data_IF_319680280587
#
_entry.id   IF_319680280587
#
_cell.length_a   1.000
_cell.length_b   1.000
_cell.length_c   1.000
_cell.angle_alpha   90.00
_cell.angle_beta   90.00
_cell.angle_gamma   90.00
#
_symmetry.space_group_name_H-M   'P 1'
#
loop_
_entity.id
_entity.type
_entity.pdbx_description
1 polymer ?
#
# COMPACT_ATOMS: atom_id res chain seq x y z
N UNK A 1 1.69 -21.26 -7.33
CA UNK A 1 0.26 -20.39 -6.81
C UNK A 1 0.58 -19.46 -6.04
N UNK A 2 0.57 -18.34 -5.77
CA UNK A 2 1.28 -17.08 -5.14
C UNK A 2 0.19 -17.12 -3.27
N UNK A 3 1.40 -17.22 -2.79
CA UNK A 3 1.33 -17.27 -0.60
C UNK A 3 1.79 -16.29 -0.77
N UNK A 4 1.65 -15.65 0.71
CA UNK A 4 1.66 -14.89 1.29
C UNK A 4 1.47 -14.97 3.26
N UNK A 5 2.41 -14.22 3.50
CA UNK A 5 2.43 -14.04 4.67
C UNK A 5 1.42 -13.52 5.05
N UNK A 6 -0.04 -14.25 5.91
CA UNK A 6 -0.77 -13.58 6.98
C UNK A 6 -0.83 -13.19 7.99
N UNK A 7 -1.05 -11.70 8.45
CA UNK A 7 -0.66 -11.39 9.35
C UNK A 7 -1.60 -11.64 10.14
N UNK A 8 -2.89 -12.37 10.15
CA UNK A 8 -4.00 -12.62 11.04
C UNK A 8 -3.52 -14.02 11.58
N UNK A 9 -3.33 -15.00 10.67
CA UNK A 9 -3.04 -16.38 10.99
C UNK A 9 -1.55 -16.76 11.38
N UNK A 10 -0.70 -15.30 10.94
CA UNK A 10 1.09 -16.03 11.43
C UNK A 10 1.70 -16.80 10.49
N UNK A 11 0.77 -17.04 9.07
CA UNK A 11 1.03 -17.89 8.38
C UNK A 11 1.59 -17.81 6.87
N UNK A 12 2.49 -19.02 6.31
CA UNK A 12 2.16 -18.25 4.73
C UNK A 12 1.02 -18.98 3.98
N UNK A 13 0.18 -18.48 3.85
CA UNK A 13 -1.28 -18.67 3.11
C UNK A 13 -1.52 -18.84 1.96
N UNK A 14 -1.71 -20.08 0.68
CA UNK A 14 -2.17 -19.70 -0.43
C UNK A 14 -3.16 -18.48 -0.39
N UNK A 15 -2.97 -17.64 -1.23
CA UNK A 15 -3.91 -16.05 -1.79
C UNK A 15 -4.23 -16.47 -2.69
N UNK A 16 -6.01 -16.70 -3.00
CA UNK A 16 -6.75 -17.02 -4.30
C UNK A 16 -7.88 -16.60 -3.70
N UNK A 17 -9.02 -16.40 -4.75
CA UNK A 17 -10.14 -15.88 -4.80
C UNK A 17 -10.94 -17.00 -4.60
N UNK A 18 -11.83 -16.57 -3.77
CA UNK A 18 -12.95 -17.74 -3.75
C UNK A 18 -14.14 -18.31 -4.44
N UNK A 19 -14.35 -19.58 -5.33
CA UNK A 19 -15.66 -19.14 -6.47
C UNK A 19 -14.89 -18.54 -7.37
N UNK A 20 -14.11 -17.70 -7.86
CA UNK A 20 -13.70 -16.85 -8.84
C UNK A 20 -12.46 -16.66 -9.55
N UNK A 21 -11.86 -16.00 -10.60
CA UNK A 21 -10.72 -15.73 -11.15
C UNK A 21 -10.34 -14.31 -10.65
N UNK A 22 -11.14 -13.36 -10.26
CA UNK A 22 -11.15 -11.96 -9.55
C UNK A 22 -9.99 -11.88 -8.21
N UNK A 23 -9.38 -11.53 -7.77
CA UNK A 23 -7.99 -11.33 -6.99
C UNK A 23 -9.22 -9.78 -6.32
N UNK A 24 -9.66 -9.42 -5.31
CA UNK A 24 -10.27 -8.11 -5.12
C UNK A 24 -9.24 -7.81 -3.76
N UNK A 25 -8.15 -6.93 -4.01
CA UNK A 25 -7.34 -6.54 -3.13
C UNK A 25 -7.38 -5.11 -2.71
N UNK A 26 -7.92 -4.30 -1.41
CA UNK A 26 -7.68 -3.46 -0.71
C UNK A 26 -6.12 -3.04 -0.30
N UNK A 27 -5.70 -1.66 -0.84
CA UNK A 27 -4.60 -1.04 -0.22
C UNK A 27 -4.79 0.20 0.63
N UNK A 28 -4.61 0.26 1.77
CA UNK A 28 -4.37 1.19 2.47
C UNK A 28 -2.65 1.75 2.03
N UNK A 29 -3.39 3.44 1.87
CA UNK A 29 -1.44 3.95 1.78
C UNK A 29 -1.92 5.21 2.50
N UNK A 30 -0.95 5.24 3.89
CA UNK A 30 -0.88 6.45 4.67
C UNK A 30 -0.82 7.49 4.27
N UNK A 31 -1.56 8.54 5.27
CA UNK A 31 -2.06 10.10 4.59
C UNK A 31 -1.20 10.98 4.16
N UNK A 32 -1.45 12.29 3.65
CA UNK A 32 -0.20 13.13 2.77
C UNK A 32 0.72 13.91 3.71
N UNK A 33 1.74 14.35 3.47
CA UNK A 33 2.11 13.98 2.16
C UNK A 33 2.82 12.72 2.02
N UNK A 34 2.64 12.02 0.73
CA UNK A 34 3.45 10.92 0.25
C UNK A 34 4.57 11.05 0.22
N UNK A 35 5.80 9.73 0.73
CA UNK A 35 6.99 9.71 0.65
C UNK A 35 7.21 8.35 0.25
N UNK A 36 8.59 8.40 0.39
CA UNK A 36 8.61 6.38 0.18
C UNK A 36 8.20 5.62 0.71
N UNK A 37 8.06 5.96 2.60
CA UNK A 37 7.46 5.07 3.30
C UNK A 37 6.15 4.48 2.83
N UNK A 38 5.36 5.28 2.07
CA UNK A 38 4.00 5.21 1.51
C UNK A 38 3.63 4.79 0.29
N UNK A 39 4.82 4.54 -0.36
CA UNK A 39 5.00 3.70 -1.86
C UNK A 39 4.95 2.23 -1.51
N UNK A 40 5.80 2.17 -0.20
CA UNK A 40 5.83 0.56 -0.13
C UNK A 40 5.20 -0.74 -0.15
N UNK A 41 3.92 0.39 0.85
CA UNK A 41 2.51 -1.21 0.37
C UNK A 41 2.09 -0.64 -0.76
N UNK A 42 2.00 0.20 -1.65
CA UNK A 42 1.69 0.22 -2.97
C UNK A 42 2.78 -0.73 -3.88
N UNK A 43 4.22 -0.56 -3.41
CA UNK A 43 4.76 -1.95 -4.49
C UNK A 43 4.23 -3.27 -4.07
N UNK A 44 4.25 -3.75 -2.41
CA UNK A 44 3.76 -4.43 -2.20
C UNK A 44 2.68 -5.74 -2.92
N UNK A 45 1.08 -4.54 -3.46
CA UNK A 45 0.22 -4.49 -3.94
C UNK A 45 0.44 -4.60 -5.48
N UNK A 46 1.41 -4.01 -5.82
CA UNK A 46 1.54 -3.82 -7.13
C UNK A 46 2.36 -5.51 -7.53
N UNK A 47 3.53 -5.84 -6.55
CA UNK A 47 3.98 -7.19 -6.69
C UNK A 47 2.99 -8.61 -6.83
N UNK A 48 2.07 -8.31 -5.69
CA UNK A 48 1.17 -9.03 -5.68
C UNK A 48 -0.02 -9.23 -6.75
N UNK A 49 -0.26 -8.26 -7.39
CA UNK A 49 -0.89 -8.09 -8.84
C UNK A 49 -0.21 -8.66 -9.89
N UNK A 50 1.37 -8.58 -9.96
CA UNK A 50 1.78 -9.26 -11.34
C UNK A 50 2.23 -10.31 -11.11
N UNK A 51 2.25 -11.02 -9.57
CA UNK A 51 2.52 -12.41 -9.40
C UNK A 51 0.86 -13.32 -9.70
N UNK A 52 0.22 -12.63 -9.28
CA UNK A 52 -1.14 -12.92 -9.18
C UNK A 52 -1.95 -13.51 -11.08
N UNK A 53 -1.63 -12.01 -11.46
CA UNK A 53 -1.73 -12.22 -12.98
C UNK A 53 -0.69 -13.03 -14.12
N UNK A 54 0.48 -13.07 -13.60
CA UNK A 54 0.71 -14.56 -14.42
C UNK A 54 0.51 -15.36 -14.18
N UNK A 55 0.07 -15.80 -12.97
CA UNK A 55 -1.11 -17.03 -12.62
C UNK A 55 -2.16 -17.20 -13.31
N UNK A 56 -2.61 -16.11 -14.03
CA UNK A 56 -3.70 -15.97 -14.21
C UNK A 56 -5.16 -16.00 -14.25
N UNK A 57 -5.22 -15.12 -12.96
CA UNK A 57 -6.00 -14.26 -12.20
C UNK A 57 -6.02 -12.71 -12.98
N UNK A 58 -7.18 -12.43 -12.86
CA UNK A 58 -7.48 -10.75 -12.92
C UNK A 58 -7.84 -10.37 -11.47
N UNK A 59 -7.08 -9.04 -11.06
CA UNK A 59 -6.75 -7.98 -10.28
C UNK A 59 -8.01 -7.33 -10.31
N UNK A 60 -8.84 -6.95 -9.13
CA UNK A 60 -9.45 -5.32 -9.13
C UNK A 60 -8.94 -5.11 -7.83
N UNK A 61 -8.16 -4.06 -7.68
CA UNK A 61 -7.49 -3.01 -6.88
C UNK A 61 -8.15 -1.85 -6.71
N UNK A 62 -8.22 -1.57 -4.77
CA UNK A 62 -8.75 -0.28 -4.67
C UNK A 62 -7.47 0.15 -3.71
N UNK A 63 -7.88 1.51 -3.79
CA UNK A 63 -6.58 2.25 -3.35
C UNK A 63 -7.18 3.83 -2.73
N UNK A 64 -7.56 3.79 -1.36
CA UNK A 64 -8.33 5.85 -1.46
C UNK A 64 -7.24 6.64 -1.55
N UNK A 65 -7.15 7.23 -1.83
CA UNK A 65 -6.47 8.64 -1.76
C UNK A 65 -7.01 9.90 -0.53
N UNK A 66 -6.31 10.19 0.17
CA UNK A 66 -6.36 11.28 0.98
C UNK A 66 -6.18 12.55 0.98
N UNK A 67 -6.99 13.26 0.51
CA UNK A 67 -6.78 14.61 0.19
C UNK A 67 -7.24 15.45 1.22
N UNK A 68 -7.68 15.19 2.26
CA UNK A 68 -8.40 15.92 3.13
C UNK A 68 -6.72 16.17 4.27
N UNK A 69 -6.54 17.60 4.51
CA UNK A 69 -5.38 18.03 5.97
C UNK A 69 -6.20 17.59 6.75
N UNK A 70 -5.66 16.96 7.54
CA UNK A 70 -6.11 16.55 9.33
C UNK A 70 -4.92 17.11 9.43
N UNK A 71 -4.38 17.63 10.64
CA UNK A 71 -3.70 17.95 12.03
C UNK A 71 -3.81 16.68 12.49
N UNK A 72 -3.15 15.95 12.82
CA UNK A 72 -2.68 14.90 14.21
C UNK A 72 -3.26 15.30 15.26
N UNK A 73 -4.53 14.73 15.51
CA UNK A 73 -5.01 15.15 16.97
C UNK A 73 -3.52 14.56 18.27
N UNK A 74 -3.00 15.34 18.74
CA UNK A 74 -2.01 14.99 20.10
C UNK A 74 -1.26 15.22 20.06
N UNK A 75 0.00 16.01 19.77
CA UNK A 75 1.29 16.46 20.62
C UNK A 75 1.67 17.70 19.55
N UNK A 76 1.99 18.69 20.12
CA UNK A 76 2.47 19.77 19.93
C UNK A 76 3.88 19.76 19.05
N UNK A 77 3.48 20.04 17.35
CA UNK A 77 4.61 20.30 16.53
C UNK A 77 4.92 21.84 16.51
N UNK A 78 4.91 22.59 17.06
CA UNK A 78 5.47 23.78 16.33
C UNK A 78 6.10 24.15 15.24
N UNK A 79 5.01 24.60 14.23
CA UNK A 79 5.75 24.58 13.08
C UNK A 79 4.87 25.50 12.33
N UNK A 80 4.51 26.59 12.32
CA UNK A 80 4.04 27.66 11.59
C UNK A 80 4.40 27.46 10.24
N UNK A 81 3.16 26.96 9.16
CA UNK A 81 3.47 26.82 8.07
C UNK A 81 1.91 26.13 7.32
N UNK A 82 1.54 27.75 6.70
CA UNK A 82 0.47 27.52 5.81
C UNK A 82 -0.82 26.90 5.76
N UNK A 83 -1.66 27.23 5.55
CA UNK A 83 -2.80 27.87 4.56
C UNK A 83 -3.43 26.59 4.09
N UNK A 84 -4.50 26.50 3.66
CA UNK A 84 -5.56 26.01 3.12
C UNK A 84 -5.07 26.24 1.47
N UNK A 85 -4.10 26.22 1.18
CA UNK A 85 -3.57 26.11 -0.41
C UNK A 85 -3.97 24.93 -1.39
N UNK A 86 -4.26 24.93 -2.58
CA UNK A 86 -4.53 23.99 -3.47
C UNK A 86 -3.96 22.81 -3.55
N UNK A 87 -4.28 21.74 -2.79
CA UNK A 87 -4.14 20.34 -2.55
C UNK A 87 -4.28 19.70 -3.70
N UNK A 88 -4.69 19.90 -5.40
CA UNK A 88 -5.15 19.11 -6.16
C UNK A 88 -4.13 18.45 -6.82
N UNK A 89 -2.92 19.02 -6.12
CA UNK A 89 -1.67 18.57 -6.24
C UNK A 89 -0.84 17.07 -5.38
N UNK A 90 -1.59 16.88 -4.27
CA UNK A 90 -1.09 16.20 -3.66
C UNK A 90 -1.43 14.23 -4.24
N UNK A 91 -2.37 14.04 -3.81
CA UNK A 91 -2.63 12.82 -4.63
C UNK A 91 -2.31 12.90 -6.44
N UNK A 92 -1.53 13.68 -7.18
CA UNK A 92 -1.65 13.44 -8.40
C UNK A 92 0.41 13.35 -7.49
N UNK A 93 0.70 13.91 -7.07
CA UNK A 93 2.01 13.47 -6.46
C UNK A 93 2.30 11.95 -6.21
N UNK A 94 1.39 11.88 -5.24
CA UNK A 94 1.48 10.04 -5.12
C UNK A 94 1.58 9.08 -6.52
N UNK A 95 0.44 9.41 -7.12
CA UNK A 95 0.48 8.84 -8.24
C UNK A 95 1.57 8.93 -9.64
N UNK A 96 1.99 10.21 -9.57
CA UNK A 96 3.18 10.19 -9.97
C UNK A 96 4.24 9.60 -9.92
N UNK A 97 4.62 9.52 -8.57
CA UNK A 97 5.87 8.89 -8.18
C UNK A 97 5.58 7.59 -8.16
N UNK A 98 3.89 6.49 -7.94
CA UNK A 98 3.77 5.20 -7.96
C UNK A 98 4.24 5.10 -9.57
N UNK A 99 3.68 5.76 -10.61
CA UNK A 99 3.69 5.47 -11.92
C UNK A 99 5.36 5.66 -12.22
N UNK A 100 6.33 6.59 -11.43
CA UNK A 100 7.51 6.67 -11.20
C UNK A 100 8.28 5.59 -11.30
N UNK A 101 7.89 5.04 -10.27
CA UNK A 101 8.15 3.16 -9.61
C UNK A 101 7.56 2.31 -10.71
N UNK A 102 7.06 2.48 -11.70
CA UNK A 102 6.65 1.59 -12.70
C UNK A 102 5.13 0.45 -12.21
N UNK A 103 4.55 1.37 -10.76
CA UNK A 103 3.36 0.52 -10.10
C UNK A 103 1.95 0.30 -11.35
N UNK A 104 0.83 -0.21 -11.20
CA UNK A 104 0.08 -0.13 -11.90
C UNK A 104 -0.78 0.28 -10.79
N UNK A 105 -2.18 1.53 -11.69
CA UNK A 105 -2.71 1.74 -11.13
C UNK A 105 -3.97 1.26 -10.62
N UNK A 106 -4.51 1.09 -9.57
CA UNK A 106 -5.82 -0.03 -8.87
C UNK A 106 -7.08 0.86 -9.88
N UNK A 107 -7.76 -0.13 -9.83
CA UNK A 107 -9.06 -0.24 -11.12
C UNK A 107 -9.95 1.24 -10.02
N UNK A 108 -9.61 1.34 -9.00
CA UNK A 108 -10.67 2.04 -8.04
C UNK A 108 -9.54 3.18 -7.11
N UNK A 109 -9.70 4.36 -7.45
CA UNK A 109 -8.52 4.97 -6.75
C UNK A 109 -9.36 6.73 -5.94
N UNK A 110 -10.77 6.26 -4.95
CA UNK A 110 -11.54 7.70 -4.55
C UNK A 110 -10.92 8.34 -3.61
N UNK A 111 -11.18 9.36 -3.87
CA UNK A 111 -10.86 10.64 -2.36
C UNK A 111 -11.51 10.63 -1.60
N UNK A 112 -10.81 10.61 -0.36
CA UNK A 112 -12.02 10.84 1.55
C UNK A 112 -12.88 11.71 0.65
N UNK A 113 -12.53 13.00 0.47
CA UNK A 113 -13.58 13.91 0.10
C UNK A 113 -15.23 13.05 -0.57
N UNK A 114 -14.48 12.30 -1.49
CA UNK A 114 -15.85 11.76 -2.25
C UNK A 114 -16.95 10.22 -1.65
N UNK A 115 -16.38 10.21 0.10
CA UNK A 115 -16.28 8.62 0.23
C UNK A 115 -16.57 8.64 1.25
N UNK A 116 -17.33 10.02 1.81
CA UNK A 116 -17.52 10.53 2.89
C UNK A 116 -19.16 10.44 3.19
N UNK A 117 -20.13 9.88 2.28
CA UNK A 117 -21.37 9.35 2.00
C UNK A 117 -21.45 7.65 2.91
N UNK A 118 -20.54 7.68 2.22
CA UNK A 118 -20.05 6.29 2.64
C UNK A 118 -19.96 5.56 3.74
N UNK A 119 -18.90 6.54 4.67
CA UNK A 119 -18.56 6.91 5.98
C UNK A 119 -19.53 7.26 7.20
N UNK A 120 -20.46 7.75 6.98
CA UNK A 120 -22.02 7.78 7.05
C UNK A 120 -22.17 6.76 7.72
N UNK A 121 -22.60 5.88 6.35
CA UNK A 121 -24.02 4.98 6.20
C UNK A 121 -22.65 3.83 6.81
N UNK A 122 -21.79 3.64 6.89
CA UNK A 122 -21.35 2.84 7.91
C UNK A 122 -21.23 2.95 9.52
N UNK A 123 -21.24 4.11 9.72
CA UNK A 123 -21.33 4.52 11.46
C UNK A 123 -22.89 4.10 11.66
N UNK A 124 -23.66 4.55 10.77
CA UNK A 124 -25.55 4.78 11.02
C UNK A 124 -25.69 2.80 10.94
N UNK A 125 -25.06 1.77 10.05
CA UNK A 125 -25.03 0.77 10.42
C UNK A 125 -24.27 -0.27 11.40
N UNK A 126 -23.47 0.46 11.93
CA UNK A 126 -22.50 0.09 13.43
C UNK A 126 -23.82 0.20 14.32
N UNK A 127 -24.15 1.68 14.53
CA UNK A 127 -24.93 1.83 15.44
C UNK A 127 -26.25 0.83 15.30
N UNK A 128 -27.37 0.98 14.01
CA UNK A 128 -28.33 -0.40 14.06
C UNK A 128 -27.84 -1.93 14.62
N UNK A 129 -26.85 -2.15 14.17
CA UNK A 129 -26.36 -3.19 14.63
C UNK A 129 -25.51 -3.61 16.13
N UNK A 130 -25.67 -2.63 16.59
CA UNK A 130 -25.34 -2.58 18.68
C UNK A 130 -23.93 -2.59 18.39
N UNK A 131 -22.77 -1.91 17.51
CA UNK A 131 -21.19 -2.07 17.86
C UNK A 131 -21.09 -0.51 18.03
N UNK A 132 -22.05 0.52 17.63
CA UNK A 132 -21.18 1.71 18.03
C UNK A 132 -22.58 2.62 18.24
N UNK A 133 -22.40 3.64 19.51
CA UNK A 133 -23.39 4.47 20.29
C UNK A 133 -22.90 5.95 20.16
N UNK A 134 -24.28 6.69 20.15
CA UNK A 134 -24.40 7.88 20.26
C UNK A 134 -24.18 8.89 21.67
N UNK A 135 -23.30 10.03 21.64
CA UNK A 135 -24.09 10.72 22.89
C UNK A 135 -24.50 11.59 22.93
N UNK A 136 -25.15 12.88 23.68
CA UNK A 136 -26.51 13.54 23.73
C UNK A 136 -25.76 14.53 23.11
N UNK A 137 -24.28 15.06 23.17
CA UNK A 137 -23.61 15.71 22.43
C UNK A 137 -23.27 16.17 21.19
N UNK A 138 -23.41 14.87 20.39
CA UNK A 138 -23.46 14.51 19.01
C UNK A 138 -22.35 13.36 18.82
N UNK A 139 -21.58 13.28 19.77
CA UNK A 139 -20.54 12.32 19.54
C UNK A 139 -20.97 10.40 18.89
N UNK A 140 -20.20 10.16 18.28
CA UNK A 140 -20.50 8.28 17.85
C UNK A 140 -19.12 7.88 18.34
N UNK A 141 -19.27 6.95 18.90
CA UNK A 141 -18.26 5.98 19.55
C UNK A 141 -18.48 4.66 18.80
N UNK A 142 -17.49 3.80 18.77
CA UNK A 142 -17.29 1.76 18.54
C UNK A 142 -17.11 1.66 19.97
N UNK A 143 -18.38 0.73 20.38
CA UNK A 143 -17.90 -0.02 21.11
C UNK A 143 -17.17 -1.21 21.25
N UNK A 144 -15.86 -0.96 21.99
CA UNK A 144 -14.92 -2.10 21.49
C UNK A 144 -15.03 -3.40 22.06
N UNK A 145 -16.06 -3.24 23.05
CA UNK A 145 -16.68 -5.04 24.19
C UNK A 145 -17.70 -5.21 23.37
N UNK A 146 -18.20 -4.95 21.70
CA UNK A 146 -19.15 -5.10 20.90
C UNK A 146 -18.38 -6.50 20.08
N UNK A 147 -16.97 -6.69 20.03
CA UNK A 147 -16.32 -7.28 18.83
C UNK A 147 -14.80 -7.77 19.58
N UNK A 148 -15.33 -9.09 20.12
CA UNK A 148 -14.63 -9.88 21.69
C UNK A 148 -12.86 -10.17 20.46
N UNK A 149 -13.19 -10.31 19.70
CA UNK A 149 -12.08 -10.85 18.66
C UNK A 149 -11.14 -9.44 18.40
N UNK A 150 -11.01 -8.38 18.97
CA UNK A 150 -10.63 -7.14 18.29
C UNK A 150 -8.88 -7.46 19.09
N UNK A 151 -7.69 -6.75 18.27
CA UNK A 151 -6.55 -7.13 18.61
C UNK A 151 -5.58 -8.47 18.49
N UNK A 152 -6.56 -9.49 17.38
CA UNK A 152 -6.39 -10.40 16.65
C UNK A 152 -5.41 -10.17 15.95
N UNK A 153 -5.34 -9.83 14.77
CA UNK A 153 -4.01 -8.95 13.63
C UNK A 153 -2.63 -8.26 14.41
N UNK A 154 -3.12 -7.61 15.25
CA UNK A 154 -1.91 -7.04 16.37
C UNK A 154 -1.37 -7.82 16.88
N UNK A 155 -2.06 -8.77 17.46
CA UNK A 155 -1.65 -9.74 18.67
C UNK A 155 -1.60 -8.90 19.97
N UNK A 156 -2.36 -8.23 20.06
CA UNK A 156 -2.69 -7.21 21.41
C UNK A 156 -4.06 -7.43 21.29
N UNK A 157 -4.21 -8.69 21.71
CA UNK A 157 -5.86 -8.76 22.33
C UNK A 157 -6.51 -7.85 23.95
N UNK A 158 -7.61 -7.54 23.70
CA UNK A 158 -8.41 -7.11 25.11
C UNK A 158 -7.16 -5.40 25.37
N UNK A 159 -7.05 -4.61 24.53
CA UNK A 159 -5.98 -3.31 24.68
C UNK A 159 -6.91 -2.18 24.21
N UNK A 160 -8.35 -2.38 23.95
CA UNK A 160 -8.75 -0.72 23.34
C UNK A 160 -9.93 -0.24 24.41
N UNK A 161 -9.66 1.12 24.21
CA UNK A 161 -11.10 1.43 24.87
C UNK A 161 -12.16 1.86 23.40
N UNK A 162 -13.23 2.19 24.11
CA UNK A 162 -14.15 2.52 22.93
C UNK A 162 -13.56 4.14 22.33
N UNK A 163 -13.88 4.01 20.42
CA UNK A 163 -12.86 5.20 19.68
C UNK A 163 -13.83 5.89 19.12
N UNK A 164 -13.44 7.19 18.93
CA UNK A 164 -14.84 8.02 17.78
C UNK A 164 -14.82 7.35 16.94
N UNK A 165 -16.44 7.47 16.46
CA UNK A 165 -16.47 7.58 14.98
C UNK A 165 -17.13 9.00 14.16
N UNK A 166 -17.07 9.64 15.06
CA UNK A 166 -18.03 11.04 14.83
C UNK A 166 -17.51 11.82 15.91
N UNK A 167 -16.42 12.83 15.73
CA UNK A 167 -16.54 13.99 16.32
C UNK A 167 -17.42 15.23 16.06
N UNK A 168 -18.60 15.52 17.44
CA UNK A 168 -19.23 17.23 17.10
C UNK A 168 -18.38 18.02 16.68
N UNK A 169 -18.57 19.16 16.06
CA UNK A 169 -17.77 20.55 15.66
C UNK A 169 -18.80 21.35 15.93
N UNK A 170 -18.84 22.40 16.79
CA UNK A 170 -19.94 23.46 17.01
C UNK A 170 -19.99 24.69 16.03
N UNK A 171 -21.23 24.74 15.63
CA UNK A 171 -21.25 25.84 14.58
C UNK A 171 -20.70 27.38 15.04
N UNK A 172 -19.96 27.56 14.01
CA UNK A 172 -18.93 29.16 14.79
C UNK A 172 -20.42 30.25 15.02
N UNK A 173 -19.67 30.86 16.09
CA UNK A 173 -20.14 31.98 16.19
C UNK A 173 -20.79 33.55 14.99
N UNK A 174 -22.19 33.38 15.26
CA UNK A 174 -22.76 34.68 14.43
C UNK A 174 -21.77 35.75 13.73
N UNK A 175 -21.44 35.59 12.45
CA UNK A 175 -20.45 36.54 12.17
C UNK A 175 -18.89 36.14 12.58
N UNK A 176 -18.30 35.24 12.70
CA UNK A 176 -17.36 34.60 12.70
C UNK A 176 -16.76 34.87 11.13
N UNK A 177 -15.77 35.28 10.38
CA UNK A 177 -15.55 34.83 9.26
C UNK A 177 -14.24 33.96 9.08
N UNK A 178 -14.34 32.78 10.67
CA UNK A 178 -13.31 32.13 11.02
C UNK A 178 -12.57 31.07 10.01
N UNK A 179 -10.84 31.30 10.10
CA UNK A 179 -10.12 30.88 9.13
C UNK A 179 -10.21 29.48 9.23
N UNK A 180 -11.06 28.50 9.89
CA UNK A 180 -10.78 27.11 10.77
C UNK A 180 -11.22 26.27 9.37
N UNK A 181 -10.50 26.42 8.21
CA UNK A 181 -10.23 25.13 6.71
C UNK A 181 -10.46 23.99 7.09
N UNK A 182 -10.53 23.59 8.06
CA UNK A 182 -10.99 21.80 8.64
C UNK A 182 -12.40 21.89 7.33
N UNK A 183 -12.47 20.71 6.47
CA UNK A 183 -13.50 20.48 5.96
C UNK A 183 -14.43 19.59 6.75
N UNK A 184 -15.63 20.00 7.16
CA UNK A 184 -16.70 19.71 7.98
C UNK A 184 -17.72 19.18 7.50
N UNK A 185 -18.59 17.84 8.22
CA UNK A 185 -19.67 17.70 7.42
C UNK A 185 -20.41 17.28 7.92
N UNK A 186 -21.90 17.38 7.79
CA UNK A 186 -23.26 16.73 7.82
C UNK A 186 -23.68 15.81 8.09
N UNK A 187 -24.16 15.08 9.41
CA UNK A 187 -24.76 13.76 9.63
C UNK A 187 -25.29 13.69 10.73
N UNK A 188 -26.33 12.65 10.62
CA UNK A 188 -27.41 12.03 11.06
C UNK A 188 -27.12 12.69 12.59
N UNK A 189 -25.89 12.93 13.28
CA UNK A 189 -25.33 13.44 15.15
C UNK A 189 -24.99 14.84 15.07
N UNK A 190 -25.70 15.38 13.92
CA UNK A 190 -25.52 17.21 13.56
C UNK A 190 -23.84 16.97 12.95
N UNK A 191 -23.37 18.33 13.11
CA UNK A 191 -22.08 19.17 12.21
C UNK A 191 -20.82 18.21 12.95
N UNK A 192 -19.75 17.68 11.99
CA UNK A 192 -18.58 16.70 12.48
C UNK A 192 -17.58 16.20 11.55
N UNK A 193 -16.72 15.44 12.65
CA UNK A 193 -15.61 15.17 11.95
C UNK A 193 -15.30 13.34 11.61
N UNK A 194 -15.48 12.71 10.47
CA UNK A 194 -15.38 11.25 11.06
C UNK A 194 -13.90 11.01 11.78
N UNK A 195 -14.05 9.92 12.20
CA UNK A 195 -12.82 8.70 13.04
C UNK A 195 -11.94 8.52 11.43
N UNK A 196 -10.51 8.48 11.82
CA UNK A 196 -9.93 8.38 10.94
C UNK A 196 -9.76 7.01 10.13
N UNK A 197 -9.98 5.74 10.47
CA UNK A 197 -10.38 4.67 10.33
C UNK A 197 -11.39 4.17 9.39
N UNK A 198 -12.28 4.83 9.70
CA UNK A 198 -13.63 4.75 8.86
C UNK A 198 -13.33 4.80 7.45
N UNK A 199 -12.64 5.54 7.08
CA UNK A 199 -12.49 5.55 5.15
C UNK A 199 -12.23 4.28 4.96
N UNK A 200 -11.24 3.93 5.53
CA UNK A 200 -10.39 2.27 4.89
C UNK A 200 -11.50 1.41 5.37
N UNK A 201 -12.27 1.41 5.75
CA UNK A 201 -13.46 0.53 6.35
C UNK A 201 -14.78 0.62 5.31
N UNK A 202 -14.99 2.01 5.13
CA UNK A 202 -16.25 2.00 3.89
C UNK A 202 -16.06 1.62 2.49
N UNK A 203 -14.81 2.28 2.22
CA UNK A 203 -14.17 2.05 0.98
C UNK A 203 -14.11 0.70 0.40
N UNK A 204 -13.43 -0.35 0.93
CA UNK A 204 -13.56 -1.47 0.16
C UNK A 204 -14.47 -1.47 0.15
N UNK A 205 -15.51 -2.33 0.80
CA UNK A 205 -16.83 -2.87 1.05
C UNK A 205 -17.96 -2.32 -0.21
N UNK A 206 -17.43 -0.92 -0.22
CA UNK A 206 -18.12 -0.35 -1.21
C UNK A 206 -17.50 -1.03 -2.69
N UNK A 207 -16.43 -0.88 -3.13
CA UNK A 207 -15.69 -1.28 -4.17
C UNK A 207 -14.85 -2.82 -4.46
N UNK A 208 -14.79 -3.32 -3.79
CA UNK A 208 -14.54 -4.82 -4.00
C UNK A 208 -16.01 -5.62 -2.76
N UNK A 209 -16.98 -4.97 -2.36
CA UNK A 209 -18.02 -5.78 -1.60
C UNK A 209 -17.61 -6.39 -0.26
N UNK A 210 -18.46 -6.86 0.65
CA UNK A 210 -18.98 -7.37 1.95
C UNK A 210 -18.08 -8.11 2.19
N UNK A 211 -17.29 -8.97 1.30
CA UNK A 211 -16.20 -9.70 1.34
C UNK A 211 -14.99 -9.71 0.59
N UNK A 212 -13.79 -9.39 0.43
CA UNK A 212 -12.89 -9.43 -0.80
C UNK A 212 -10.96 -10.41 -0.25
N UNK A 213 -10.32 -10.50 -1.16
CA UNK A 213 -9.83 -11.57 -0.49
C UNK A 213 -8.23 -11.17 0.20
N UNK A 214 -7.76 -9.92 -0.20
CA UNK A 214 -6.52 -9.51 0.69
C UNK A 214 -6.94 -7.72 1.05
N UNK A 215 -6.30 -7.19 2.31
CA UNK A 215 -6.12 -6.37 2.90
C UNK A 215 -4.35 -5.71 2.73
N UNK A 216 -4.02 -4.95 2.96
CA UNK A 216 -2.33 -4.24 2.46
C UNK A 216 -2.62 -3.07 3.12
N UNK A 217 -1.35 -2.94 3.81
CA UNK A 217 -0.63 -1.78 4.28
C UNK A 217 0.26 -1.96 5.23
N UNK A 218 0.90 -0.69 5.70
CA UNK A 218 2.14 -0.56 6.50
C UNK A 218 2.52 -1.34 8.05
N UNK A 219 3.45 -1.76 8.65
CA UNK A 219 3.44 -2.84 9.32
C UNK A 219 2.76 -1.81 10.91
N UNK A 220 2.98 0.15 10.50
CA UNK A 220 2.93 0.54 11.89
C UNK A 220 1.36 0.73 11.69
N UNK A 221 0.74 0.51 10.69
CA UNK A 221 -0.71 0.91 11.19
C UNK A 221 -1.62 -0.77 11.01
N UNK A 222 -0.68 -1.83 11.36
CA UNK A 222 -1.67 -2.87 11.69
C UNK A 222 -2.13 -2.72 12.84
N UNK A 223 -1.35 -1.69 14.00
CA UNK A 223 -2.15 -1.30 15.14
C UNK A 223 -2.47 0.35 15.71
N UNK A 224 -3.10 1.14 15.98
CA UNK A 224 -4.43 0.48 16.08
C UNK A 224 -5.41 0.38 14.57
N UNK A 225 -5.15 1.34 13.81
CA UNK A 225 -5.40 1.47 12.23
C UNK A 225 -6.73 0.60 11.70
N UNK A 226 -6.01 -0.76 11.28
CA UNK A 226 -6.20 -2.07 10.47
C UNK A 226 -7.16 -2.87 11.57
N UNK A 227 -6.40 -2.80 12.99
CA UNK A 227 -7.08 -3.23 13.65
C UNK A 227 -8.95 -2.83 13.80
N UNK A 228 -8.89 -1.59 14.12
CA UNK A 228 -10.08 -0.77 14.33
C UNK A 228 -11.04 -1.22 12.29
N UNK A 229 -10.05 -0.86 11.72
CA UNK A 229 -10.87 -0.99 10.16
C UNK A 229 -11.42 -2.79 10.30
N UNK A 230 -10.66 -3.76 10.81
CA UNK A 230 -11.48 -4.81 10.40
C UNK A 230 -12.31 -4.99 11.76
N UNK A 231 -12.65 -4.48 12.69
CA UNK A 231 -13.70 -4.47 13.72
C UNK A 231 -14.73 -4.16 12.97
N UNK A 232 -14.78 -2.43 12.64
CA UNK A 232 -15.53 -1.82 11.90
C UNK A 232 -16.13 -2.55 10.75
N UNK A 233 -15.32 -2.95 9.80
CA UNK A 233 -15.67 -3.72 8.51
C UNK A 233 -16.53 -5.11 8.67
N UNK A 234 -15.62 -6.01 9.67
CA UNK A 234 -16.38 -6.96 10.31
C UNK A 234 -17.94 -6.74 10.68
N UNK A 235 -18.06 -6.30 12.07
CA UNK A 235 -19.41 -5.58 12.61
C UNK A 235 -20.66 -5.30 11.95
N UNK A 236 -19.82 -4.43 10.53
CA UNK A 236 -20.90 -3.61 9.96
C UNK A 236 -21.50 -4.69 8.79
N UNK A 237 -20.66 -6.12 8.71
CA UNK A 237 -20.76 -7.12 7.35
C UNK A 237 -21.43 -8.28 8.11
N UNK A 238 -21.03 -8.66 9.30
CA UNK A 238 -20.98 -9.77 10.08
C UNK A 238 -20.49 -10.93 9.73
N UNK A 239 -19.11 -10.57 8.81
CA UNK A 239 -18.26 -11.95 8.48
C UNK A 239 -16.94 -11.16 8.56
N UNK A 240 -15.78 -11.75 8.16
CA UNK A 240 -14.34 -11.41 7.86
C UNK A 240 -14.28 -10.49 6.34
N UNK A 241 -14.87 -9.19 6.30
CA UNK A 241 -14.38 -8.62 5.16
C UNK A 241 -13.11 -9.24 4.33
N UNK A 242 -11.84 -8.95 5.16
CA UNK A 242 -10.87 -9.07 4.53
C UNK A 242 -10.65 -10.57 4.99
N UNK A 243 -10.24 -11.54 3.44
CA UNK A 243 -9.92 -12.71 4.19
C UNK A 243 -8.54 -12.58 4.39
N UNK A 244 -7.33 -12.07 4.13
CA UNK A 244 -6.15 -11.88 4.13
C UNK A 244 -5.33 -11.11 4.70
N UNK A 245 -4.80 -10.54 5.17
CA UNK A 245 -4.02 -9.22 5.70
C UNK A 245 -2.37 -8.89 5.52
N UNK A 246 -1.82 -8.27 4.52
CA UNK A 246 -0.58 -8.62 4.12
C UNK A 246 0.01 -7.23 5.05
N UNK A 247 1.10 -6.98 5.19
CA UNK A 247 1.84 -5.83 5.93
C UNK A 247 3.21 -5.86 5.00
N UNK A 248 3.30 -4.68 4.63
CA UNK A 248 5.09 -4.22 4.59
C UNK A 248 5.54 -3.90 5.95
N UNK A 249 7.29 -4.20 6.00
CA UNK A 249 7.92 -3.71 7.43
C UNK A 249 8.26 -2.08 6.61
N UNK A 250 8.67 -1.59 8.25
CA UNK A 250 9.16 -0.27 8.16
C UNK A 250 10.42 0.11 7.30
N UNK A 251 9.88 1.50 6.91
CA UNK A 251 10.50 1.97 6.23
C UNK A 251 11.82 2.87 7.39
N UNK A 252 13.07 2.85 7.02
CA UNK A 252 14.05 3.71 7.48
C UNK A 252 15.05 4.63 6.32
N UNK A 253 15.25 5.88 6.80
CA UNK A 253 16.26 6.24 5.46
C UNK A 253 16.98 7.13 6.55
N UNK A 254 18.91 6.94 5.59
CA UNK A 254 20.07 7.24 6.58
C UNK A 254 19.88 6.82 8.15
N UNK A 255 18.95 5.77 8.41
CA UNK A 255 19.20 5.07 9.70
C UNK A 255 17.99 5.63 11.04
N UNK A 256 17.17 6.69 10.21
CA UNK A 256 15.99 7.23 10.70
C UNK A 256 14.53 6.46 10.35
N UNK A 257 13.16 6.63 10.89
CA UNK A 257 12.35 5.91 10.29
C UNK A 257 11.54 6.85 9.32
N UNK A 258 11.37 6.23 8.18
CA UNK A 258 10.52 7.68 7.42
C UNK A 258 9.17 7.51 7.58
N UNK A 259 8.57 8.51 7.13
CA UNK A 259 6.67 8.71 7.61
C UNK A 259 6.88 9.74 8.15
N UNK A 260 5.26 9.71 8.96
CA UNK A 260 5.03 11.17 9.81
C UNK A 260 5.88 12.12 10.23
N UNK A 261 6.45 13.13 9.78
CA UNK A 261 7.70 13.87 10.21
C UNK A 261 8.94 13.65 9.82
N UNK A 262 9.10 12.78 8.61
CA UNK A 262 9.73 12.73 8.21
C UNK A 262 9.61 12.13 6.79
N UNK A 263 9.07 12.66 6.01
CA UNK A 263 9.13 12.33 4.41
C UNK A 263 10.08 12.43 3.39
N UNK A 264 10.62 11.03 3.37
CA UNK A 264 11.33 11.41 1.93
C UNK A 264 10.69 11.10 0.63
N UNK A 265 10.93 12.47 0.00
CA UNK A 265 10.02 12.46 -1.35
C UNK A 265 11.20 11.53 -2.57
N UNK A 266 9.84 10.80 -3.49
CA UNK A 266 10.80 10.29 -4.71
C UNK A 266 11.50 11.15 -5.70
N UNK A 267 11.49 12.92 -5.48
CA UNK A 267 11.68 13.96 -6.27
C UNK A 267 12.79 13.95 -5.93
N UNK A 268 13.28 13.64 -4.81
CA UNK A 268 14.80 13.95 -4.08
C UNK A 268 15.53 13.08 -4.09
N UNK A 269 15.41 11.87 -4.81
CA UNK A 269 16.20 10.93 -5.69
C UNK A 269 16.67 11.28 -7.00
N UNK A 270 15.41 11.68 -7.73
CA UNK A 270 15.16 11.99 -9.21
C UNK A 270 16.52 12.85 -9.47
N UNK A 271 15.93 14.26 -8.35
CA UNK A 271 17.39 15.79 -8.16
C UNK A 271 18.89 15.47 -8.05
N UNK A 272 19.04 14.09 -7.37
CA UNK A 272 19.92 13.49 -7.11
C UNK A 272 20.68 12.64 -8.45
N UNK A 273 19.95 12.89 -9.44
CA UNK A 273 20.33 12.13 -10.80
C UNK A 273 20.35 10.87 -10.66
N UNK A 274 19.62 10.06 -9.70
CA UNK A 274 19.23 8.71 -9.85
C UNK A 274 18.15 8.11 -10.53
N UNK A 275 17.60 7.43 -11.14
CA UNK A 275 16.42 6.83 -12.20
C UNK A 275 15.35 5.98 -10.62
N UNK A 276 14.47 6.54 -10.64
CA UNK A 276 13.80 6.37 -9.52
C UNK A 276 13.29 4.91 -9.89
N UNK A 277 13.74 3.91 -10.52
CA UNK A 277 13.65 2.61 -10.34
C UNK A 277 14.54 1.76 -9.70
N UNK A 278 15.74 2.42 -9.34
CA UNK A 278 16.95 2.30 -8.35
C UNK A 278 16.20 2.27 -6.79
N UNK A 279 15.06 3.10 -6.50
CA UNK A 279 14.01 3.00 -5.38
C UNK A 279 13.42 1.51 -5.26
N UNK A 280 12.80 1.17 -6.23
CA UNK A 280 12.11 -0.05 -6.70
C UNK A 280 13.11 -1.03 -6.62
N UNK A 281 14.38 -1.15 -7.56
CA UNK A 281 15.29 -2.12 -7.23
C UNK A 281 15.94 -2.11 -5.92
N UNK A 282 16.43 -1.17 -5.16
CA UNK A 282 16.62 -1.59 -3.52
C UNK A 282 15.92 -2.06 -2.70
N UNK A 283 14.05 -1.74 -2.70
CA UNK A 283 13.63 -2.05 -2.24
C UNK A 283 13.56 -3.89 -2.27
N UNK A 284 13.23 -4.28 -3.18
CA UNK A 284 12.86 -5.71 -4.07
C UNK A 284 14.49 -6.22 -3.65
N UNK A 285 15.55 -5.24 -3.07
CA UNK A 285 16.71 -6.22 -2.12
C UNK A 285 16.20 -6.60 -0.81
N UNK A 286 15.20 -6.44 -0.54
CA UNK A 286 14.93 -6.83 1.14
C UNK A 286 13.52 -7.46 0.70
N UNK A 287 13.31 -8.44 1.51
CA UNK A 287 11.67 -9.14 1.66
C UNK A 287 10.94 -8.08 2.40
N UNK A 288 9.41 -8.35 1.44
CA UNK A 288 8.43 -7.05 1.79
C UNK A 288 8.54 -6.89 3.28
N UNK A 289 8.12 -7.79 3.87
CA UNK A 289 8.04 -7.98 5.46
C UNK A 289 8.90 -7.40 6.46
N UNK A 290 10.43 -7.34 5.72
CA UNK A 290 11.53 -7.00 6.41
C UNK A 290 11.42 -5.17 7.09
N UNK A 291 12.13 -4.75 8.13
CA UNK A 291 12.67 -3.26 8.48
C UNK A 291 13.71 -3.47 7.07
N UNK A 292 13.17 -2.18 6.11
CA UNK A 292 14.48 -1.96 5.69
C UNK A 292 15.24 -0.08 5.85
N UNK A 293 16.74 -0.09 5.70
CA UNK A 293 17.03 1.19 5.44
C UNK A 293 17.41 1.62 4.22
N UNK A 294 17.08 2.20 3.84
CA UNK A 294 17.39 2.93 2.59
C UNK A 294 18.29 4.31 2.23
N UNK A 295 19.49 4.32 1.84
CA UNK A 295 20.68 5.05 2.50
C UNK A 295 21.13 5.50 1.03
N UNK A 296 21.47 6.39 0.77
CA UNK A 296 22.35 7.16 -0.44
C UNK A 296 22.77 6.22 -1.13
N UNK A 297 23.98 5.37 -0.42
CA UNK A 297 24.75 4.41 -1.44
C UNK A 297 24.09 3.50 -1.30
N UNK A 298 22.80 3.10 -0.63
CA UNK A 298 21.98 1.54 -1.39
C UNK A 298 21.49 2.55 -2.51
N UNK A 299 20.65 3.46 -2.57
CA UNK A 299 20.20 4.33 -3.68
C UNK A 299 21.33 3.81 -4.87
N UNK A 300 22.27 4.92 -4.81
CA UNK A 300 23.41 4.51 -6.03
C UNK A 300 24.00 3.18 -6.38
N UNK A 301 23.93 2.48 -5.79
CA UNK A 301 24.53 0.72 -5.92
C UNK A 301 22.67 0.07 -6.63
N UNK A 302 22.11 0.66 -6.21
CA UNK A 302 20.86 0.17 -6.73
C UNK A 302 20.74 0.08 -8.41
N UNK A 303 20.77 1.96 -8.51
CA UNK A 303 21.05 2.61 -9.78
C UNK A 303 21.94 2.03 -10.59
N UNK A 304 23.08 2.15 -9.98
CA UNK A 304 24.45 1.31 -10.86
C UNK A 304 24.22 -0.23 -11.30
N UNK A 305 23.37 -1.19 -10.64
CA UNK A 305 22.89 -2.10 -11.16
C UNK A 305 21.68 -2.24 -12.32
N UNK A 306 21.26 -1.44 -11.96
CA UNK A 306 19.97 -0.89 -12.90
C UNK A 306 20.30 -0.77 -14.61
N UNK A 307 21.26 0.11 -14.12
CA UNK A 307 22.32 0.76 -15.27
C UNK A 307 23.10 -0.45 -16.05
N UNK A 308 23.41 -1.10 -15.48
CA UNK A 308 23.97 -2.91 -15.32
C UNK A 308 23.39 -4.30 -16.06
N UNK A 309 22.60 -4.19 -15.41
CA UNK A 309 21.16 -4.50 -16.13
C UNK A 309 20.68 -4.69 -17.46
N UNK A 310 20.25 -3.35 -17.19
CA UNK A 310 19.88 -2.66 -18.97
C UNK A 310 20.90 -3.19 -20.12
N UNK A 311 21.94 -2.35 -19.70
CA UNK A 311 22.92 -3.04 -20.76
C UNK A 311 23.19 -3.69 -21.14
N UNK A 312 23.20 -4.97 -19.69
CA UNK A 312 23.66 -6.22 -20.21
C UNK A 312 21.96 -7.09 -21.56
N UNK A 313 20.78 -6.68 -21.05
CA UNK A 313 19.83 -7.26 -21.83
C UNK A 313 20.09 -6.57 -23.27
N UNK A 314 19.93 -5.18 -23.08
CA UNK A 314 20.33 -4.55 -24.43
C UNK A 314 21.75 -5.35 -25.78
N UNK A 315 22.67 -5.53 -24.90
CA UNK A 315 23.76 -6.69 -25.50
C UNK A 315 23.08 -8.25 -26.08
N UNK A 316 22.69 -8.54 -25.11
CA UNK A 316 21.59 -10.02 -25.45
C UNK A 316 20.39 -10.24 -26.23
N UNK A 317 20.03 -8.83 -26.38
CA UNK A 317 18.79 -8.45 -27.41
C UNK A 317 19.62 -8.66 -28.97
N UNK A 318 20.90 -8.39 -29.11
CA UNK A 318 21.36 -8.43 -30.77
C UNK A 318 21.34 -9.86 -30.89
N UNK A 319 21.57 -11.02 -29.90
CA UNK A 319 21.89 -12.58 -30.33
C UNK A 319 20.10 -13.09 -31.00
N UNK A 320 20.48 -13.88 -31.60
CA UNK A 320 18.85 -14.66 -31.79
C UNK A 320 18.25 -14.50 -30.56
N UNK A 321 16.88 -14.57 -30.45
CA UNK A 321 15.92 -15.25 -29.38
C UNK A 321 16.06 -16.47 -29.73
N UNK A 322 15.41 -17.31 -28.28
CA UNK A 322 16.05 -18.23 -27.81
C UNK A 322 14.58 -19.28 -26.60
N UNK A 323 14.13 -20.15 -26.20
CA UNK A 323 13.18 -20.13 -25.56
C UNK A 323 14.16 -19.75 -24.23
N UNK A 324 13.07 -19.52 -22.87
CA UNK A 324 13.52 -19.04 -21.53
C UNK A 324 14.13 -19.97 -20.95
N UNK A 325 15.41 -20.19 -20.15
CA UNK A 325 15.69 -21.41 -19.58
C UNK A 325 15.24 -21.55 -18.38
N UNK A 326 14.63 -22.94 -19.08
CA UNK A 326 13.23 -23.56 -17.85
C UNK A 326 14.20 -24.13 -16.43
N UNK A 327 15.25 -24.18 -16.06
CA UNK A 327 15.65 -24.20 -14.51
C UNK A 327 15.49 -23.10 -13.68
N UNK A 328 16.42 -22.16 -14.11
CA UNK A 328 16.50 -20.41 -13.24
C UNK A 328 14.82 -20.54 -13.71
N UNK A 329 14.28 -20.04 -14.69
CA UNK A 329 12.93 -19.59 -14.55
C UNK A 329 12.31 -20.52 -14.00
N UNK A 330 12.14 -21.73 -13.60
CA UNK A 330 11.52 -22.47 -12.44
C UNK A 330 11.85 -22.01 -10.88
N UNK A 331 12.90 -22.02 -10.46
CA UNK A 331 13.66 -21.62 -9.72
C UNK A 331 13.11 -19.97 -9.33
N UNK A 332 13.14 -19.02 -10.38
CA UNK A 332 12.65 -17.26 -9.95
C UNK A 332 11.17 -17.42 -9.54
N UNK A 333 10.22 -18.28 -10.48
CA UNK A 333 8.85 -18.90 -10.38
C UNK A 333 8.75 -18.92 -9.09
N UNK A 334 9.41 -20.03 -8.18
CA UNK A 334 9.13 -20.74 -7.02
C UNK A 334 9.20 -19.67 -5.73
N UNK A 335 10.42 -19.08 -5.91
CA UNK A 335 10.69 -17.43 -5.28
C UNK A 335 9.78 -16.56 -5.47
N UNK A 336 9.15 -15.81 -6.57
CA UNK A 336 8.67 -15.13 -6.30
C UNK A 336 6.80 -15.96 -5.79
N UNK A 337 6.64 -16.91 -6.42
CA UNK A 337 5.50 -17.59 -5.63
C UNK A 337 5.47 -17.70 -4.16
N UNK A 338 6.71 -18.24 -3.46
CA UNK A 338 6.72 -18.59 -1.72
C UNK A 338 7.07 -16.96 -1.52
N UNK A 339 5.60 -16.24 -0.22
CA UNK A 339 5.67 -14.97 0.03
C UNK A 339 6.73 -14.18 -0.43
N UNK A 340 6.57 -14.33 -2.30
CA UNK A 340 7.13 -12.67 -2.40
C UNK A 340 8.49 -12.77 -2.27
N UNK A 341 9.54 -13.82 -2.26
CA UNK A 341 10.78 -14.25 -2.03
C UNK A 341 11.62 -12.71 -3.07
N UNK A 342 11.72 -11.60 -2.94
CA UNK A 342 12.05 -11.00 -4.37
C UNK A 342 13.59 -11.16 -3.75
N UNK A 343 14.48 -11.00 -2.81
CA UNK A 343 15.85 -11.39 -2.69
C UNK A 343 16.68 -12.21 -3.24
N UNK A 344 15.79 -13.28 -2.87
CA UNK A 344 16.08 -14.92 -3.52
C UNK A 344 15.95 -15.17 -5.41
N UNK A 345 14.92 -14.38 -5.77
CA UNK A 345 14.26 -14.38 -7.53
C UNK A 345 15.41 -13.60 -7.96
N UNK A 346 15.95 -12.21 -7.43
CA UNK A 346 17.47 -11.44 -7.98
C UNK A 346 18.78 -12.16 -7.36
N UNK A 347 18.63 -12.78 -6.72
CA UNK A 347 19.99 -13.62 -6.88
C UNK A 347 19.82 -14.65 -7.39
N UNK A 348 18.79 -15.17 -7.97
CA UNK A 348 18.60 -16.18 -9.18
C UNK A 348 19.00 -15.40 -10.35
N UNK A 349 18.43 -14.45 -10.22
CA UNK A 349 18.58 -14.03 -12.08
C UNK A 349 20.26 -13.06 -12.15
N UNK A 350 20.37 -12.90 -10.88
CA UNK A 350 22.31 -12.80 -11.17
C UNK A 350 23.27 -14.15 -11.43
N UNK A 351 22.93 -15.13 -10.60
CA UNK A 351 23.11 -16.64 -10.71
C UNK A 351 22.91 -17.51 -12.79
N UNK A 352 21.77 -16.84 -13.41
CA UNK A 352 21.39 -16.93 -14.56
C UNK A 352 22.37 -16.32 -15.36
N UNK A 353 22.50 -14.73 -15.30
CA UNK A 353 23.24 -13.43 -15.65
C UNK A 353 24.76 -14.13 -15.94
N UNK A 354 25.62 -14.83 -14.83
CA UNK A 354 26.61 -15.27 -15.07
C UNK A 354 27.21 -16.58 -15.59
N UNK A 355 25.93 -17.38 -15.56
CA UNK A 355 25.86 -18.27 -16.12
C UNK A 355 26.20 -18.42 -17.75
N UNK A 356 27.80 -18.96 -17.72
CA UNK A 356 28.25 -18.81 -19.42
C UNK A 356 27.57 -19.72 -20.09
N UNK A 357 26.81 -21.12 -20.17
CA UNK A 357 26.59 -21.99 -20.44
C UNK A 357 25.11 -21.97 -20.96
N UNK A 358 24.36 -20.61 -20.66
CA UNK A 358 23.34 -20.15 -21.11
C UNK A 358 23.64 -19.12 -22.45
N UNK A 359 22.71 -19.41 -23.26
CA UNK A 359 23.15 -18.68 -24.49
C UNK A 359 22.60 -17.37 -24.29
N UNK A 360 23.18 -16.18 -24.83
CA UNK A 360 22.15 -15.08 -24.68
C UNK A 360 20.95 -14.55 -24.48
N UNK A 361 20.43 -15.27 -26.22
CA UNK A 361 19.12 -15.47 -26.11
C UNK A 361 18.10 -15.50 -25.34
N UNK A 362 18.99 -17.20 -24.60
CA UNK A 362 17.85 -17.41 -23.32
C UNK A 362 17.69 -16.93 -22.64
N UNK A 363 18.95 -15.89 -21.89
CA UNK A 363 19.09 -14.84 -21.08
C UNK A 363 18.08 -13.71 -21.40
N UNK A 364 17.97 -13.20 -22.55
CA UNK A 364 17.10 -12.01 -22.75
C UNK A 364 15.61 -12.81 -22.23
N UNK A 365 15.56 -13.57 -23.16
CA UNK A 365 14.10 -13.87 -22.67
C UNK A 365 13.63 -14.47 -21.41
N UNK A 366 14.54 -14.97 -20.90
CA UNK A 366 14.02 -15.31 -19.25
C UNK A 366 14.05 -13.76 -18.33
N UNK A 367 15.15 -13.10 -18.40
CA UNK A 367 14.98 -11.57 -18.12
C UNK A 367 13.92 -11.08 -18.08
N UNK A 368 13.00 -10.81 -19.88
CA UNK A 368 11.71 -10.08 -19.79
C UNK A 368 10.72 -10.34 -19.47
N UNK A 369 11.13 -11.89 -19.43
CA UNK A 369 10.01 -12.93 -18.80
C UNK A 369 9.61 -12.19 -17.19
N UNK A 370 10.56 -12.31 -16.27
CA UNK A 370 10.69 -11.77 -15.03
C UNK A 370 10.81 -10.57 -14.65
N UNK A 371 10.89 -9.27 -15.76
CA UNK A 371 10.54 -8.12 -16.13
C UNK A 371 9.13 -7.80 -15.66
N UNK A 372 8.44 -8.70 -16.52
CA UNK A 372 6.81 -8.18 -15.97
C UNK A 372 6.60 -8.38 -14.64
N UNK A 373 7.28 -8.76 -13.91
CA UNK A 373 7.06 -9.05 -12.33
C UNK A 373 7.94 -8.00 -11.55
N UNK A 374 8.86 -7.83 -12.32
CA UNK A 374 9.73 -7.14 -11.19
C UNK A 374 9.66 -5.44 -11.63
N UNK A 375 9.28 -5.16 -12.21
CA UNK A 375 9.12 -4.15 -13.29
C UNK A 375 10.28 -3.00 -13.13
N UNK A 376 11.65 -3.50 -13.89
CA UNK A 376 12.90 -3.00 -13.40
C UNK A 376 12.84 -1.82 -14.96
N UNK A 377 11.75 -2.16 -15.87
CA UNK A 377 12.05 -1.87 -17.15
C UNK A 377 13.61 -1.76 -17.86
N UNK A 378 14.20 -3.29 -18.06
CA UNK A 378 15.01 -3.69 -17.91
C UNK A 378 15.76 -3.65 -20.16
N UNK A 379 14.33 -3.70 -20.67
CA UNK A 379 14.32 -3.40 -22.11
C UNK A 379 14.99 -2.05 -22.44
N UNK A 380 14.97 -1.04 -22.04
CA UNK A 380 14.99 0.40 -21.91
C UNK A 380 16.18 1.10 -22.81
N UNK A 381 17.53 0.47 -22.87
CA UNK A 381 18.15 0.79 -23.83
C UNK A 381 18.43 -0.19 -24.53
N UNK A 382 17.44 -0.66 -25.17
CA UNK A 382 17.66 -1.46 -26.20
C UNK A 382 17.47 -1.16 -27.57
N UNK A 383 18.84 -0.85 -28.61
CA UNK A 383 18.79 -0.28 -29.47
C UNK A 383 18.98 1.48 -29.17
N UNK A 384 19.79 1.79 -28.09
CA UNK A 384 20.64 2.84 -27.70
C UNK A 384 21.39 3.14 -28.09
N UNK A 385 22.21 2.64 -28.69
CA UNK A 385 23.48 2.88 -29.08
C UNK A 385 24.17 4.44 -29.76
#
# INVERSE_FOLDING_TARGET
>A
MLRLHDTLTRQVVPVAPAGSRILRMYTCTAHEPAGLADLRPALLADLVRRVAERAGLRVLACRSVSDLARRNGGRGVNGDGDGAGDRDGDGASFDADALALNMRAPEHSPRTSETMGLVIELIGRLIERGHAYATPEGAVFFDATSFPTYGEISGKPGSAPDWPLWEPVPEPPRGSTGDDARPVWNGPWGRGLPGHDLECSATPLRFLGPRFDLYVGRADLCFPHHERARAQSNAATGQEAAVHWAHSGHLLFEGRPAGTGHVVPLSGVVAAGLDPLAVRLALLEHHYRRPVDLTWDALRAADQELRRLRRRVAEWAESPSRPIDGVHAERVQRALDDDLDTPAALRLLRDLEADESVEPGSKFETFLHFDHVLALDLPADIGRT
#
